data_IF_684165749866
#
_entry.id   IF_684165749866
#
_cell.length_a   1.000
_cell.length_b   1.000
_cell.length_c   1.000
_cell.angle_alpha   90.00
_cell.angle_beta   90.00
_cell.angle_gamma   90.00
#
_symmetry.space_group_name_H-M   'P 1'
#
loop_
_entity.id
_entity.type
_entity.pdbx_description
1 polymer ?
#
# COMPACT_ATOMS: atom_id res chain seq x y z
N UNK A 1 -15.05 -50.77 66.02
CA UNK A 1 -15.03 -49.47 65.65
C UNK A 1 -13.72 -49.72 64.81
N UNK A 2 -12.98 -50.37 64.12
CA UNK A 2 -11.63 -50.06 63.51
C UNK A 2 -11.66 -49.89 62.26
N UNK A 3 -12.56 -50.33 61.57
CA UNK A 3 -12.29 -50.83 60.12
C UNK A 3 -12.76 -50.02 59.22
N UNK A 4 -13.90 -48.48 59.51
CA UNK A 4 -14.25 -47.51 58.65
C UNK A 4 -12.71 -46.59 58.73
N UNK A 5 -11.83 -46.77 59.82
CA UNK A 5 -11.64 -45.48 59.54
C UNK A 5 -9.64 -46.29 58.40
N UNK A 6 -9.29 -47.51 58.39
CA UNK A 6 -8.70 -47.51 57.72
C UNK A 6 -8.87 -47.77 55.98
N UNK A 7 -10.58 -48.27 56.22
CA UNK A 7 -10.95 -48.02 54.62
C UNK A 7 -10.72 -46.78 54.36
N UNK A 8 -11.33 -45.50 55.04
CA UNK A 8 -10.85 -43.98 54.46
C UNK A 8 -9.65 -43.62 54.26
N UNK A 9 -8.08 -44.08 55.11
CA UNK A 9 -7.48 -44.23 54.91
C UNK A 9 -6.38 -44.62 53.66
N UNK A 10 -7.01 -45.80 53.38
CA UNK A 10 -6.75 -46.74 52.16
C UNK A 10 -7.30 -45.97 50.81
N UNK A 11 -8.99 -45.25 51.06
CA UNK A 11 -8.92 -44.83 49.90
C UNK A 11 -8.86 -43.76 49.75
N UNK A 12 -8.18 -42.68 50.99
CA UNK A 12 -7.74 -41.19 50.60
C UNK A 12 -6.25 -41.53 49.59
N UNK A 13 -5.13 -42.40 50.30
CA UNK A 13 -4.30 -42.92 49.80
C UNK A 13 -3.56 -43.13 48.34
N UNK A 14 -4.88 -44.22 48.25
CA UNK A 14 -5.62 -44.74 46.55
C UNK A 14 -5.84 -43.73 45.80
N UNK A 15 -6.66 -42.62 46.41
CA UNK A 15 -7.36 -41.52 45.37
C UNK A 15 -6.03 -40.21 45.25
N UNK A 16 -5.05 -39.65 46.11
CA UNK A 16 -4.40 -39.07 46.20
C UNK A 16 -3.27 -39.66 44.94
N UNK A 17 -2.84 -40.58 44.98
CA UNK A 17 -1.90 -41.98 44.37
C UNK A 17 -2.14 -41.69 42.71
N UNK A 18 -3.86 -41.81 42.70
CA UNK A 18 -4.57 -41.89 41.47
C UNK A 18 -4.21 -40.58 40.44
N UNK A 19 -4.13 -39.56 41.08
CA UNK A 19 -4.85 -37.90 40.99
C UNK A 19 -2.94 -37.67 40.35
N UNK A 20 -1.89 -37.81 41.41
CA UNK A 20 -0.74 -37.94 41.06
C UNK A 20 -0.15 -38.32 39.88
N UNK A 21 -0.62 -39.46 39.67
CA UNK A 21 -0.44 -40.59 38.40
C UNK A 21 -0.81 -39.92 37.25
N UNK A 22 -2.48 -39.06 37.27
CA UNK A 22 -3.21 -38.30 36.23
C UNK A 22 -2.23 -37.19 35.66
N UNK A 23 -1.81 -36.60 36.62
CA UNK A 23 -1.15 -35.29 36.40
C UNK A 23 0.34 -35.31 35.81
N UNK A 24 0.93 -36.85 36.46
CA UNK A 24 2.56 -36.69 36.33
C UNK A 24 2.23 -37.05 34.36
N UNK A 25 1.38 -37.90 34.14
CA UNK A 25 1.29 -38.14 32.91
C UNK A 25 0.77 -37.03 32.36
N UNK A 26 -0.28 -36.00 32.74
CA UNK A 26 -0.05 -34.94 31.73
C UNK A 26 0.79 -34.24 31.48
N UNK A 27 1.77 -33.79 32.58
CA UNK A 27 2.70 -33.08 32.61
C UNK A 27 4.07 -33.60 31.56
N UNK A 28 3.90 -34.83 31.78
CA UNK A 28 4.90 -35.62 30.37
C UNK A 28 4.63 -35.57 29.41
N UNK A 29 3.16 -35.82 29.38
CA UNK A 29 2.43 -35.47 27.31
C UNK A 29 2.29 -34.18 27.05
N UNK A 30 2.20 -33.30 27.93
CA UNK A 30 2.32 -31.86 27.66
C UNK A 30 3.88 -31.54 27.31
N UNK A 31 4.50 -31.88 27.75
CA UNK A 31 6.02 -32.08 27.67
C UNK A 31 6.56 -32.89 26.34
N UNK A 32 6.37 -33.55 25.97
CA UNK A 32 6.59 -34.41 25.20
C UNK A 32 5.73 -34.22 23.59
N UNK A 33 4.80 -33.36 23.97
CA UNK A 33 4.09 -32.48 22.68
C UNK A 33 4.82 -31.00 22.55
N UNK A 34 5.50 -30.40 23.61
CA UNK A 34 6.02 -29.17 23.39
C UNK A 34 7.43 -29.36 23.22
N UNK A 35 8.01 -30.85 23.22
CA UNK A 35 9.57 -31.07 23.10
C UNK A 35 9.46 -31.94 21.17
N UNK A 36 8.63 -31.75 20.66
CA UNK A 36 8.80 -32.63 19.23
C UNK A 36 10.29 -32.06 18.72
N UNK A 37 11.29 -32.92 18.86
CA UNK A 37 12.65 -32.89 17.94
C UNK A 37 12.75 -32.59 16.48
N UNK A 38 12.07 -33.61 16.06
CA UNK A 38 11.46 -33.07 14.67
C UNK A 38 11.17 -32.25 14.17
N UNK A 39 9.82 -31.54 14.79
CA UNK A 39 9.66 -30.51 14.53
C UNK A 39 10.44 -29.05 14.59
N UNK A 40 11.70 -28.86 15.55
CA UNK A 40 12.63 -28.22 15.80
C UNK A 40 13.28 -28.33 14.79
N UNK A 41 13.77 -29.84 14.76
CA UNK A 41 14.87 -29.95 13.92
C UNK A 41 14.09 -29.25 12.31
N UNK A 42 12.89 -29.55 11.65
CA UNK A 42 12.56 -28.91 10.45
C UNK A 42 12.46 -27.50 10.09
N UNK A 43 12.37 -26.98 11.66
CA UNK A 43 12.43 -25.10 11.92
C UNK A 43 13.45 -24.92 11.53
N UNK A 44 14.67 -25.49 12.26
CA UNK A 44 15.73 -24.82 12.15
C UNK A 44 16.23 -25.10 10.64
N UNK A 45 16.11 -26.40 10.18
CA UNK A 45 16.62 -26.67 8.91
C UNK A 45 15.85 -25.54 7.62
N UNK A 46 14.59 -25.31 8.08
CA UNK A 46 14.06 -24.43 7.26
C UNK A 46 14.23 -23.01 7.32
N UNK A 47 14.55 -22.35 8.23
CA UNK A 47 15.24 -21.23 9.10
C UNK A 47 16.80 -21.30 8.69
N UNK A 48 17.67 -22.58 8.76
CA UNK A 48 18.95 -22.47 7.93
C UNK A 48 19.32 -22.49 6.74
N UNK A 49 17.55 -22.24 5.85
CA UNK A 49 17.99 -22.41 4.12
C UNK A 49 17.54 -20.90 4.05
N UNK A 50 16.30 -20.72 4.80
CA UNK A 50 16.12 -18.91 4.57
C UNK A 50 17.15 -18.30 4.96
N UNK A 51 17.92 -18.59 6.15
CA UNK A 51 18.91 -17.26 6.25
C UNK A 51 20.01 -17.75 5.37
N UNK A 52 20.63 -18.73 4.93
CA UNK A 52 21.42 -19.01 3.84
C UNK A 52 20.89 -18.89 2.22
N UNK A 53 19.65 -18.53 2.13
CA UNK A 53 19.47 -18.19 0.58
C UNK A 53 19.06 -16.57 0.89
N UNK A 54 18.84 -16.14 1.90
CA UNK A 54 19.09 -14.54 2.33
C UNK A 54 20.31 -14.03 2.52
N UNK A 55 21.81 -14.91 3.19
CA UNK A 55 22.78 -14.59 3.25
C UNK A 55 23.45 -14.60 1.54
N UNK A 56 23.18 -15.22 0.66
CA UNK A 56 23.49 -15.56 -0.76
C UNK A 56 22.78 -15.00 -0.99
N UNK A 57 21.58 -14.04 -1.01
CA UNK A 57 21.40 -12.49 -1.46
C UNK A 57 21.86 -11.49 -1.25
N UNK A 58 22.59 -11.57 -0.68
CA UNK A 58 23.50 -10.06 -0.75
C UNK A 58 24.69 -10.33 -1.74
N UNK A 59 24.47 -10.30 -3.15
CA UNK A 59 24.63 -8.73 -3.68
C UNK A 59 23.38 -8.75 -4.36
N UNK A 60 22.87 -7.17 -4.51
CA UNK A 60 22.54 -6.64 -5.55
C UNK A 60 21.91 -7.31 -7.23
N UNK A 61 21.02 -7.89 -7.25
CA UNK A 61 20.21 -7.67 -8.50
C UNK A 61 18.82 -8.00 -8.96
N UNK A 62 18.05 -7.80 -9.25
CA UNK A 62 16.91 -8.42 -9.87
C UNK A 62 16.08 -9.57 -10.01
N UNK A 63 14.94 -9.51 -8.53
CA UNK A 63 13.71 -10.13 -8.37
C UNK A 63 13.51 -9.82 -7.00
N UNK A 64 12.81 -9.06 -6.99
CA UNK A 64 12.49 -8.56 -5.39
C UNK A 64 11.44 -8.90 -4.73
N UNK A 65 11.59 -10.44 -3.93
CA UNK A 65 10.61 -10.51 -2.88
C UNK A 65 10.75 -9.85 -2.01
N UNK A 66 10.04 -8.93 -1.64
CA UNK A 66 10.08 -8.01 -0.15
C UNK A 66 8.37 -8.22 0.51
N UNK A 67 9.09 -9.31 1.61
CA UNK A 67 7.78 -9.44 2.72
C UNK A 67 6.64 -11.11 1.88
N UNK A 68 7.67 -11.83 1.33
CA UNK A 68 6.57 -12.80 1.05
C UNK A 68 5.99 -12.56 -0.30
N UNK A 69 5.76 -11.53 -0.89
CA UNK A 69 5.20 -10.97 -2.17
C UNK A 69 6.06 -10.57 -3.39
N UNK A 70 5.53 -11.40 -4.40
CA UNK A 70 6.36 -11.24 -5.63
C UNK A 70 5.91 -9.85 -6.70
N UNK A 71 6.84 -9.65 -7.19
CA UNK A 71 6.67 -8.36 -7.66
C UNK A 71 5.83 -8.62 -9.21
N UNK A 72 5.64 -9.79 -10.03
CA UNK A 72 4.31 -10.28 -10.51
C UNK A 72 2.90 -10.01 -9.63
N UNK A 73 2.89 -10.46 -8.38
CA UNK A 73 1.80 -9.88 -7.72
C UNK A 73 1.50 -8.86 -7.51
N UNK A 74 2.33 -7.89 -7.43
CA UNK A 74 2.04 -6.64 -7.00
C UNK A 74 1.66 -6.45 -8.13
N UNK A 75 2.41 -6.20 -9.33
CA UNK A 75 2.05 -5.92 -10.81
C UNK A 75 0.17 -6.03 -10.98
N UNK A 76 -0.04 -7.32 -10.73
CA UNK A 76 -1.56 -7.78 -10.82
C UNK A 76 -2.54 -7.25 -9.94
N UNK A 77 -2.16 -6.89 -8.62
CA UNK A 77 -2.57 -6.05 -7.59
C UNK A 77 -2.75 -4.48 -8.15
N UNK A 78 -1.80 -3.69 -8.41
CA UNK A 78 -1.46 -2.58 -9.30
C UNK A 78 -2.94 -2.32 -10.67
N UNK A 79 -2.87 -3.19 -11.14
CA UNK A 79 -3.83 -3.54 -12.38
C UNK A 79 -4.97 -3.28 -12.24
N UNK A 80 -5.41 -4.16 -10.37
CA UNK A 80 -6.92 -3.95 -9.98
C UNK A 80 -7.13 -2.71 -9.47
N UNK A 81 -6.31 -2.32 -8.69
CA UNK A 81 -6.42 -1.20 -7.99
C UNK A 81 -6.52 -0.11 -9.09
N UNK A 82 -6.04 0.16 -10.66
CA UNK A 82 -6.03 1.23 -11.42
C UNK A 82 -7.58 1.06 -12.18
N UNK A 83 -7.87 -0.57 -12.17
CA UNK A 83 -9.12 -0.37 -13.05
C UNK A 83 -10.28 0.18 -11.89
N UNK A 84 -10.60 -0.23 -10.78
CA UNK A 84 -11.24 0.72 -9.66
C UNK A 84 -11.30 2.27 -9.75
N UNK A 85 -12.78 2.72 -10.54
CA UNK A 85 -13.02 4.28 -10.44
C UNK A 85 -13.20 4.88 -9.08
N UNK A 86 -11.81 5.58 -8.69
CA UNK A 86 -12.17 6.89 -7.83
C UNK A 86 -13.39 7.22 -7.62
N UNK A 87 -13.82 7.35 -6.69
CA UNK A 87 -14.83 8.66 -6.76
C UNK A 87 -14.73 10.11 -6.76
N UNK A 88 -16.07 10.28 -7.52
CA UNK A 88 -15.59 12.14 -8.27
C UNK A 88 -15.80 13.11 -7.35
N UNK A 89 -16.08 13.16 -6.23
CA UNK A 89 -16.67 14.03 -5.28
C UNK A 89 -15.90 13.80 -4.12
N UNK A 90 -15.71 15.52 -3.59
CA UNK A 90 -14.87 15.33 -2.49
C UNK A 90 -15.42 14.40 -1.15
N UNK A 91 -16.40 14.64 -0.75
CA UNK A 91 -16.99 13.98 0.39
C UNK A 91 -17.43 12.69 -0.17
N UNK A 92 -16.89 12.04 -1.10
CA UNK A 92 -17.21 10.37 -1.15
C UNK A 92 -15.77 9.52 -1.35
N UNK A 93 -14.71 11.02 -2.05
CA UNK A 93 -13.48 10.41 -1.20
C UNK A 93 -12.76 10.62 0.01
N UNK A 94 -13.25 10.91 1.02
CA UNK A 94 -12.85 11.44 2.36
C UNK A 94 -13.63 9.79 2.85
N UNK A 95 -15.13 9.31 2.09
CA UNK A 95 -15.60 8.10 3.02
C UNK A 95 -14.82 7.29 2.21
N UNK A 96 -14.69 6.83 1.05
CA UNK A 96 -13.58 6.11 0.60
C UNK A 96 -12.27 5.75 1.38
N UNK A 97 -11.64 6.74 1.49
CA UNK A 97 -10.31 6.99 2.48
C UNK A 97 -10.40 6.21 3.62
N UNK A 98 -11.33 6.15 4.23
CA UNK A 98 -11.50 5.82 5.30
C UNK A 98 -12.02 4.82 5.88
N UNK A 99 -12.72 3.95 4.67
CA UNK A 99 -13.45 3.26 4.53
C UNK A 99 -11.89 2.00 4.44
N UNK A 100 -10.80 2.83 3.50
CA UNK A 100 -9.45 1.63 2.72
C UNK A 100 -8.74 1.50 3.98
N UNK A 101 -8.74 3.01 5.10
CA UNK A 101 -7.53 3.03 6.04
C UNK A 101 -8.56 2.08 6.97
N UNK A 102 -9.34 2.15 7.13
CA UNK A 102 -10.17 1.18 8.26
C UNK A 102 -9.79 -0.78 7.68
N UNK A 103 -10.33 -1.04 6.46
CA UNK A 103 -9.91 -2.20 5.88
C UNK A 103 -8.43 -2.63 6.19
N UNK A 104 -7.48 -1.69 5.70
CA UNK A 104 -6.05 -2.16 5.63
C UNK A 104 -5.92 -1.93 7.13
N UNK A 105 -5.62 -1.43 8.39
CA UNK A 105 -5.81 -1.51 9.10
C UNK A 105 -6.28 -2.90 10.14
N UNK A 106 -7.63 -3.31 9.71
CA UNK A 106 -7.95 -4.56 9.59
C UNK A 106 -7.09 -6.11 9.11
N UNK A 107 -6.64 -5.71 8.01
CA UNK A 107 -5.66 -6.41 7.41
C UNK A 107 -4.23 -6.67 8.34
N UNK A 108 -3.69 -5.78 8.91
CA UNK A 108 -2.40 -5.78 9.31
C UNK A 108 -2.51 -6.79 10.65
N UNK A 109 -3.73 -7.26 11.35
CA UNK A 109 -3.73 -8.37 12.01
C UNK A 109 -3.93 -9.48 11.90
N UNK A 110 -4.46 -9.68 10.32
CA UNK A 110 -4.51 -11.26 9.72
C UNK A 110 -3.49 -12.16 9.71
N UNK A 111 -2.22 -11.38 9.58
CA UNK A 111 -0.67 -12.36 9.24
C UNK A 111 -0.67 -12.20 8.40
N UNK A 112 0.76 -13.20 7.39
CA UNK A 112 1.76 -12.96 6.53
C UNK A 112 0.61 -12.79 4.88
N UNK A 113 -0.17 -13.20 5.02
CA UNK A 113 -0.99 -13.77 3.98
C UNK A 113 -1.57 -12.44 3.39
N UNK A 114 -1.99 -11.47 4.27
CA UNK A 114 -3.24 -10.89 4.13
C UNK A 114 -2.21 -8.99 3.91
N UNK A 115 -0.65 -9.56 3.68
CA UNK A 115 0.47 -8.35 3.43
C UNK A 115 -0.09 -7.04 2.49
N UNK A 116 -0.19 -8.35 1.27
CA UNK A 116 -0.07 -7.74 -0.04
C UNK A 116 -1.86 -6.78 -0.15
N UNK A 117 -2.98 -7.43 0.84
CA UNK A 117 -4.20 -7.14 0.69
C UNK A 117 -4.55 -5.87 1.65
N UNK A 118 -3.57 -5.60 2.83
CA UNK A 118 -3.44 -4.71 3.29
C UNK A 118 -2.68 -3.40 2.52
N UNK A 119 -1.24 -3.77 2.00
CA UNK A 119 -0.63 -2.47 1.31
C UNK A 119 -1.29 -2.42 0.12
N UNK A 120 -2.51 -3.14 -0.29
CA UNK A 120 -3.41 -2.46 -1.61
C UNK A 120 -5.03 -1.05 -1.10
N UNK A 121 -5.06 -1.59 0.33
CA UNK A 121 -5.82 -0.53 0.86
C UNK A 121 -5.16 0.46 1.14
N UNK A 122 -3.79 0.98 1.66
CA UNK A 122 -3.29 1.89 1.99
C UNK A 122 -2.92 2.36 0.87
N UNK A 123 -2.71 1.60 -0.76
CA UNK A 123 -2.23 2.41 -1.61
C UNK A 123 -3.12 2.96 -2.23
N UNK A 124 -4.50 2.19 -2.05
CA UNK A 124 -5.63 3.07 -2.59
C UNK A 124 -5.82 4.36 -1.86
N UNK A 125 -5.88 4.62 -0.23
CA UNK A 125 -5.63 5.79 0.33
C UNK A 125 -5.03 6.48 -0.02
N UNK A 126 -3.70 6.33 -0.80
CA UNK A 126 -2.38 7.54 -1.50
C UNK A 126 -3.42 8.20 -2.13
N UNK A 127 -4.26 7.93 -3.18
CA UNK A 127 -4.26 7.81 -4.71
C UNK A 127 -5.62 9.00 -4.57
N UNK A 128 -6.19 9.44 -3.15
CA UNK A 128 -7.22 9.98 -2.84
C UNK A 128 -7.18 10.94 -2.39
N UNK A 129 -6.29 10.48 -1.54
CA UNK A 129 -5.89 12.01 -0.06
C UNK A 129 -4.63 13.15 -1.18
N UNK A 130 -5.25 14.07 -0.80
CA UNK A 130 -4.65 15.31 -1.52
C UNK A 130 -3.07 15.56 -0.96
N UNK A 131 -2.92 15.23 0.07
CA UNK A 131 -1.48 15.36 0.53
C UNK A 131 -0.99 13.82 0.65
N UNK A 132 -0.33 13.44 -0.52
CA UNK A 132 0.05 12.19 -0.64
C UNK A 132 1.04 11.94 0.66
N UNK A 133 2.45 12.76 0.53
CA UNK A 133 3.63 12.54 1.03
C UNK A 133 3.38 13.01 2.52
N UNK A 134 2.44 13.26 3.13
CA UNK A 134 2.32 13.73 4.50
C UNK A 134 1.73 12.50 5.02
N UNK A 135 0.37 11.74 4.19
CA UNK A 135 0.32 10.46 4.45
C UNK A 135 1.18 9.42 4.39
N UNK A 136 2.10 9.55 3.60
CA UNK A 136 3.19 8.43 3.61
C UNK A 136 3.82 8.64 4.71
N UNK A 137 4.16 9.53 5.21
CA UNK A 137 5.14 9.92 6.86
C UNK A 137 4.24 9.16 8.08
N UNK A 138 2.64 9.25 7.71
CA UNK A 138 1.80 8.80 8.76
C UNK A 138 2.22 7.70 8.67
N UNK A 139 2.05 6.59 7.61
CA UNK A 139 2.20 5.09 7.42
C UNK A 139 3.53 4.70 7.63
N UNK A 140 3.86 5.64 8.00
CA UNK A 140 6.00 4.47 8.29
C UNK A 140 5.87 5.12 9.41
N UNK A 141 5.13 5.56 10.28
CA UNK A 141 5.18 5.35 11.77
C UNK A 141 3.83 4.57 12.32
N UNK A 142 2.91 4.56 11.54
CA UNK A 142 1.43 3.51 12.11
C UNK A 142 1.53 2.30 11.68
N UNK A 143 1.68 1.86 10.50
CA UNK A 143 1.58 0.69 9.89
C UNK A 143 3.05 -0.12 9.69
N UNK A 144 2.81 -1.58 9.69
CA UNK A 144 3.75 -2.37 10.00
C UNK A 144 4.46 -2.84 8.64
N UNK A 145 5.88 -2.33 9.16
CA UNK A 145 7.53 -2.00 7.96
C UNK A 145 6.46 -3.34 7.32
N UNK A 146 6.76 -4.98 6.96
CA UNK A 146 6.58 -5.59 5.61
C UNK A 146 5.62 -5.04 4.97
N UNK A 147 4.41 -4.49 5.62
CA UNK A 147 3.02 -4.06 4.91
C UNK A 147 3.86 -2.28 3.94
N UNK A 148 3.92 -1.97 4.62
CA UNK A 148 4.97 -0.21 4.22
C UNK A 148 5.76 -0.61 3.21
N UNK A 149 6.53 -1.31 3.63
CA UNK A 149 7.56 -1.39 1.76
C UNK A 149 7.26 -1.92 0.74
N UNK A 150 5.51 -2.79 0.93
CA UNK A 150 4.88 -2.86 -0.24
C UNK A 150 4.34 -1.70 -0.83
N UNK A 151 4.04 -0.87 -0.20
CA UNK A 151 3.20 0.05 -0.03
C UNK A 151 3.99 1.38 -1.56
N UNK A 152 5.68 1.07 -0.70
CA UNK A 152 6.35 1.81 -0.91
C UNK A 152 7.15 1.62 -2.80
N UNK A 153 7.09 0.04 -2.60
CA UNK A 153 7.20 -1.08 -3.85
C UNK A 153 5.52 -0.95 -4.74
N UNK A 154 5.19 -0.32 -4.61
CA UNK A 154 3.75 -0.18 -5.27
C UNK A 154 3.77 0.82 -5.96
N UNK A 155 4.20 2.10 -5.11
CA UNK A 155 4.39 3.19 -5.72
C UNK A 155 5.27 3.61 -6.72
N UNK A 156 6.51 2.67 -6.39
CA UNK A 156 7.89 3.08 -7.73
C UNK A 156 7.11 2.20 -8.45
N UNK A 157 6.73 1.29 -8.62
CA UNK A 157 6.24 0.43 -9.89
C UNK A 157 5.15 1.18 -10.33
N UNK A 158 4.20 2.07 -10.27
CA UNK A 158 3.09 2.78 -10.42
C UNK A 158 4.26 4.09 -11.42
N UNK A 159 5.00 4.51 -10.31
CA UNK A 159 6.04 5.98 -11.11
C UNK A 159 6.60 5.40 -12.40
N UNK A 160 6.88 3.88 -12.47
CA UNK A 160 7.77 3.25 -13.89
C UNK A 160 7.00 3.32 -15.24
N UNK A 161 5.65 2.47 -14.96
CA UNK A 161 4.43 2.23 -15.98
C UNK A 161 3.91 3.59 -16.63
N UNK A 162 4.32 4.52 -16.75
CA UNK A 162 3.27 5.88 -17.28
C UNK A 162 3.21 5.53 -18.51
N UNK A 163 2.83 4.93 -19.76
CA UNK A 163 2.08 4.95 -20.89
C UNK A 163 1.26 3.34 -21.31
N UNK A 164 0.23 3.43 -21.55
CA UNK A 164 -0.38 3.24 -22.78
C UNK A 164 -2.50 2.81 -22.11
N UNK A 165 -3.08 3.81 -22.09
CA UNK A 165 -4.57 4.17 -22.57
C UNK A 165 -4.92 5.12 -22.07
N UNK A 166 -5.09 6.33 -23.00
CA UNK A 166 -5.61 7.32 -23.44
C UNK A 166 -6.12 7.64 -25.24
N UNK A 167 -6.99 6.57 -25.55
CA UNK A 167 -7.68 6.67 -27.18
C UNK A 167 -8.89 5.92 -26.59
N UNK A 168 -9.80 6.99 -26.23
CA UNK A 168 -11.44 6.80 -26.86
C UNK A 168 -11.92 7.80 -27.58
N UNK A 169 -10.48 8.56 -28.95
CA UNK A 169 -11.72 9.21 -29.95
C UNK A 169 -13.01 8.40 -30.06
N UNK A 170 -14.05 8.99 -29.96
CA UNK A 170 -15.16 9.28 -31.11
C UNK A 170 -15.50 10.73 -31.52
N UNK A 171 -14.75 11.17 -32.46
CA UNK A 171 -14.90 12.12 -33.53
C UNK A 171 -15.19 11.64 -34.74
N UNK A 172 -16.22 11.85 -35.25
CA UNK A 172 -16.44 11.18 -36.74
C UNK A 172 -17.43 11.43 -37.31
N UNK A 173 -18.06 12.85 -38.13
CA UNK A 173 -18.14 12.68 -39.34
C UNK A 173 -17.53 14.13 -40.15
N UNK A 174 -17.05 14.07 -41.41
CA UNK A 174 -16.61 14.63 -42.47
C UNK A 174 -18.32 15.28 -42.89
N UNK A 175 -18.26 16.51 -43.74
CA UNK A 175 -17.68 16.56 -45.20
C UNK A 175 -18.19 17.83 -45.59
N UNK A 176 -17.06 19.05 -45.88
CA UNK A 176 -16.76 19.28 -47.30
C UNK A 176 -17.76 20.49 -47.58
N UNK A 177 -17.03 21.54 -48.49
CA UNK A 177 -16.87 22.50 -49.50
C UNK A 177 -17.84 23.74 -49.35
N UNK A 178 -17.23 24.62 -49.48
CA UNK A 178 -17.03 25.61 -50.26
C UNK A 178 -18.08 27.23 -49.84
N UNK A 179 -18.02 28.61 -50.26
CA UNK A 179 -18.02 29.49 -50.52
C UNK A 179 -17.78 30.90 -49.19
N UNK A 180 -16.60 31.60 -50.10
CA UNK A 180 -16.88 33.00 -49.79
C UNK A 180 -17.95 33.68 -49.76
N UNK A 181 -18.59 34.69 -48.57
CA UNK A 181 -19.31 36.35 -48.97
C UNK A 181 -19.24 37.02 -48.31
N UNK A 182 -19.08 38.29 -47.82
CA UNK A 182 -19.41 39.22 -47.55
C UNK A 182 -20.53 39.60 -46.92
N UNK A 183 -20.79 40.32 -45.42
CA UNK A 183 -22.01 41.46 -45.50
C UNK A 183 -21.11 42.57 -44.78
N UNK A 184 -20.80 43.69 -45.99
CA UNK A 184 -21.25 44.82 -45.38
C UNK A 184 -22.50 45.59 -44.97
N UNK A 185 -22.47 46.39 -43.58
CA UNK A 185 -23.18 47.60 -43.64
C UNK A 185 -23.19 48.03 -42.13
N UNK A 186 -22.47 49.07 -41.56
CA UNK A 186 -22.97 50.66 -41.34
C UNK A 186 -24.18 50.69 -40.58
N UNK A 187 -23.35 51.90 -39.67
CA UNK A 187 -23.40 52.60 -38.56
C UNK A 187 -22.66 53.41 -37.74
N UNK A 188 -22.67 54.60 -37.87
CA UNK A 188 -21.59 55.68 -37.91
C UNK A 188 -21.75 56.05 -36.29
N UNK A 189 -21.00 57.64 -35.89
CA UNK A 189 -20.08 57.59 -34.59
C UNK A 189 -20.14 58.40 -33.30
N UNK A 190 -19.81 58.51 -32.61
CA UNK A 190 -19.78 59.60 -31.43
C UNK A 190 -18.74 59.11 -31.03
N UNK A 191 -17.30 59.90 -30.56
CA UNK A 191 -16.85 60.62 -29.44
C UNK A 191 -16.35 60.56 -28.82
N UNK A 192 -15.06 60.89 -28.83
CA UNK A 192 -13.44 61.72 -27.90
C UNK A 192 -13.87 61.21 -26.64
N UNK A 193 -12.58 60.45 -26.05
CA UNK A 193 -12.20 60.65 -24.94
C UNK A 193 -10.83 60.74 -25.61
N UNK A 194 -9.92 62.18 -25.53
CA UNK A 194 -8.75 62.36 -25.06
C UNK A 194 -7.93 61.58 -23.97
N UNK A 195 -6.29 61.21 -24.01
CA UNK A 195 -5.30 62.19 -24.68
C UNK A 195 -4.66 62.02 -23.52
N UNK A 196 -3.06 61.91 -23.38
CA UNK A 196 -2.01 61.97 -22.45
C UNK A 196 -2.09 60.96 -21.73
N UNK A 197 -0.94 60.39 -21.33
CA UNK A 197 0.79 60.66 -21.19
C UNK A 197 1.50 59.57 -21.27
N UNK A 198 2.08 59.65 -22.41
CA UNK A 198 3.79 59.94 -22.41
C UNK A 198 4.57 59.17 -21.40
N UNK A 199 5.52 58.26 -21.72
CA UNK A 199 6.35 58.35 -22.02
C UNK A 199 7.59 57.68 -21.08
N UNK A 200 8.70 57.32 -21.48
CA UNK A 200 10.28 57.29 -20.87
C UNK A 200 10.40 55.86 -19.94
N UNK A 201 11.46 55.18 -19.99
CA UNK A 201 12.82 55.69 -20.76
C UNK A 201 13.44 54.15 -21.61
N UNK A 202 13.68 54.02 -22.44
CA UNK A 202 14.31 53.15 -23.52
C UNK A 202 15.85 52.89 -22.80
N UNK A 203 16.34 51.71 -23.57
CA UNK A 203 17.05 51.15 -23.06
C UNK A 203 18.61 51.47 -23.21
N UNK A 204 19.76 51.44 -22.01
CA UNK A 204 21.17 51.47 -22.39
C UNK A 204 21.63 51.02 -23.20
N UNK A 205 22.84 51.46 -24.01
CA UNK A 205 22.97 50.74 -25.08
C UNK A 205 24.46 51.55 -25.62
N UNK A 206 25.79 50.85 -25.50
CA UNK A 206 26.83 50.95 -26.21
C UNK A 206 27.97 52.14 -25.77
N UNK A 207 29.01 51.58 -26.24
CA UNK A 207 30.41 50.76 -26.65
C UNK A 207 31.68 50.62 -26.27
N UNK A 208 32.47 49.51 -26.70
CA UNK A 208 33.64 49.11 -25.90
C UNK A 208 34.87 50.51 -27.16
N UNK A 209 35.71 50.74 -26.54
CA UNK A 209 36.87 51.17 -27.46
C UNK A 209 38.22 50.32 -26.52
N UNK A 210 39.00 50.07 -26.79
CA UNK A 210 40.46 50.06 -26.49
C UNK A 210 41.56 51.11 -27.24
N UNK A 211 42.32 51.43 -26.22
CA UNK A 211 43.97 51.73 -26.50
C UNK A 211 44.70 51.87 -25.21
#
# INVERSE_FOLDING_TARGET
MSSTNRTSTVLTIAGVTAVSGILAYALYFDYKRRNDVSFRKKLRKEKKKVVKTAAQAAPESTGSTIGHVSDDEIRVALEKVRAEEVPPTPQEKEEFFLSQVQMGEQLCVQGPAYQLPAAMCFYRGLRVYPSPVELLMIYQNTVPEPIFKIVMQMMNMDVSEPSSSTEHAEEGHLEVSEEETSPSRRGPPSETSSQEWDKVTDPDSQPAVST
#
